data_IF_871686393743
#
_entry.id   IF_871686393743
#
_cell.length_a   1.000
_cell.length_b   1.000
_cell.length_c   1.000
_cell.angle_alpha   90.00
_cell.angle_beta   90.00
_cell.angle_gamma   90.00
#
_symmetry.space_group_name_H-M   'P 1'
#
loop_
_entity.id
_entity.type
_entity.pdbx_description
1 polymer ?
#
# COMPACT_ATOMS: atom_id res chain seq x y z
N UNK A 1 -43.05 -7.47 15.17
CA UNK A 1 -42.38 -8.65 15.50
C UNK A 1 -41.21 -8.96 14.14
N UNK A 2 -41.50 -8.48 12.81
CA UNK A 2 -40.88 -8.82 11.55
C UNK A 2 -40.25 -7.37 11.54
N UNK A 3 -39.97 -6.60 12.40
CA UNK A 3 -39.02 -5.16 11.90
C UNK A 3 -37.45 -5.55 12.63
N UNK A 4 -37.28 -6.78 13.67
CA UNK A 4 -36.36 -6.63 14.39
C UNK A 4 -35.43 -8.05 13.29
N UNK A 5 -36.31 -8.88 12.58
CA UNK A 5 -35.36 -9.42 11.83
C UNK A 5 -35.04 -9.10 10.73
N UNK A 6 -35.51 -7.83 10.15
CA UNK A 6 -34.82 -7.22 9.24
C UNK A 6 -33.46 -6.58 9.56
N UNK A 7 -33.92 -6.08 10.41
CA UNK A 7 -32.16 -5.62 11.38
C UNK A 7 -31.24 -6.14 11.57
N UNK A 8 -31.80 -7.31 12.14
CA UNK A 8 -30.62 -8.57 11.96
C UNK A 8 -30.20 -8.95 10.60
N UNK A 9 -30.69 -9.16 10.03
CA UNK A 9 -30.55 -9.87 8.30
C UNK A 9 -29.29 -8.43 7.45
N UNK A 10 -30.03 -7.32 7.86
CA UNK A 10 -28.64 -6.40 7.34
C UNK A 10 -27.85 -6.31 7.89
N UNK A 11 -27.68 -6.06 9.16
CA UNK A 11 -26.10 -6.15 9.97
C UNK A 11 -25.59 -7.63 9.90
N UNK A 12 -25.81 -8.95 9.50
CA UNK A 12 -25.09 -9.93 9.22
C UNK A 12 -24.62 -10.06 7.41
N UNK A 13 -25.84 -9.41 7.02
CA UNK A 13 -25.41 -8.98 5.56
C UNK A 13 -23.96 -8.15 5.17
N UNK A 14 -24.16 -7.24 6.15
CA UNK A 14 -23.22 -5.98 6.31
C UNK A 14 -21.60 -6.76 6.95
N UNK A 15 -21.49 -7.71 7.43
CA UNK A 15 -20.49 -8.48 8.43
C UNK A 15 -19.29 -9.55 7.39
N UNK A 16 -20.11 -9.80 6.21
CA UNK A 16 -18.45 -10.53 5.42
C UNK A 16 -19.06 -9.49 3.16
N UNK A 17 -18.03 -8.72 3.52
CA UNK A 17 -17.78 -8.06 2.58
C UNK A 17 -16.66 -9.65 2.06
N UNK A 18 -17.39 -10.10 1.11
CA UNK A 18 -16.11 -11.21 0.09
C UNK A 18 -15.29 -10.59 -0.04
N UNK A 19 -13.59 -11.00 -0.25
CA UNK A 19 -12.72 -10.38 -0.69
C UNK A 19 -12.64 -9.31 -1.84
N UNK A 20 -13.30 -10.31 -2.87
CA UNK A 20 -13.29 -9.92 -4.13
C UNK A 20 -14.08 -8.39 -4.28
N UNK A 21 -15.54 -8.67 -3.14
CA UNK A 21 -16.48 -6.98 -3.46
C UNK A 21 -15.48 -5.74 -2.73
N UNK A 22 -14.54 -6.36 -1.68
CA UNK A 22 -13.66 -5.22 -0.98
C UNK A 22 -13.16 -4.56 -2.57
N UNK A 23 -12.35 -5.27 -3.13
CA UNK A 23 -11.40 -4.94 -4.54
C UNK A 23 -12.54 -4.25 -5.32
N UNK A 24 -13.38 -4.83 -5.49
CA UNK A 24 -14.31 -3.70 -6.50
C UNK A 24 -14.46 -2.50 -5.94
N UNK A 25 -15.14 -2.52 -4.93
CA UNK A 25 -15.36 -1.20 -4.07
C UNK A 25 -14.01 -0.23 -4.11
N UNK A 26 -12.80 -1.22 -3.61
CA UNK A 26 -11.92 -0.28 -3.94
C UNK A 26 -11.33 0.68 -5.04
N UNK A 27 -11.76 -0.52 -6.55
CA UNK A 27 -11.44 0.30 -7.53
C UNK A 27 -12.92 1.20 -7.87
N UNK A 28 -13.74 1.27 -7.75
CA UNK A 28 -14.75 1.80 -8.50
C UNK A 28 -15.57 2.84 -7.28
N UNK A 29 -15.14 3.08 -5.73
CA UNK A 29 -15.71 3.76 -4.84
C UNK A 29 -14.63 3.58 -3.82
N UNK A 30 -13.02 4.21 -3.50
CA UNK A 30 -12.43 3.90 -2.86
C UNK A 30 -12.62 4.89 -1.28
N UNK A 31 -13.21 5.77 -1.57
CA UNK A 31 -13.43 6.66 -0.41
C UNK A 31 -14.74 5.75 0.31
N UNK A 32 -15.89 5.24 -0.29
CA UNK A 32 -17.35 4.52 0.53
C UNK A 32 -15.75 2.72 1.37
N UNK A 33 -15.12 2.22 0.63
CA UNK A 33 -15.00 1.54 0.68
C UNK A 33 -13.96 1.58 2.02
N UNK A 34 -13.12 2.67 2.05
CA UNK A 34 -12.51 2.75 3.37
C UNK A 34 -13.26 3.35 4.77
N UNK A 35 -14.47 4.17 4.33
CA UNK A 35 -14.90 4.62 5.44
C UNK A 35 -15.82 3.65 6.28
N UNK A 36 -16.23 1.96 5.42
CA UNK A 36 -16.82 0.95 5.73
C UNK A 36 -16.10 -0.16 6.41
N UNK A 37 -14.58 0.58 6.24
CA UNK A 37 -13.98 -0.68 6.32
C UNK A 37 -13.26 -1.21 8.57
N UNK A 38 -13.96 -0.06 9.07
CA UNK A 38 -14.13 -0.18 10.63
C UNK A 38 -14.68 -1.66 11.06
N UNK A 39 -15.19 -1.96 10.40
CA UNK A 39 -16.47 -3.21 10.63
C UNK A 39 -16.07 -4.52 9.70
N UNK A 40 -14.78 -4.22 9.31
CA UNK A 40 -14.30 -5.96 8.39
C UNK A 40 -13.32 -6.91 9.46
N UNK A 41 -13.77 -8.08 9.58
CA UNK A 41 -11.95 -8.89 9.81
C UNK A 41 -11.27 -9.27 8.55
N UNK A 42 -10.70 -8.37 7.79
CA UNK A 42 -9.94 -8.47 6.53
C UNK A 42 -8.31 -8.52 6.74
N UNK A 43 -7.70 -8.71 8.06
CA UNK A 43 -6.81 -8.76 8.59
C UNK A 43 -6.07 -9.90 7.11
N UNK A 44 -6.54 -11.29 7.06
CA UNK A 44 -5.97 -11.87 6.30
C UNK A 44 -6.04 -11.88 4.92
N UNK A 45 -7.17 -10.82 4.06
CA UNK A 45 -6.85 -10.30 2.70
C UNK A 45 -5.87 -9.57 2.83
N UNK A 46 -5.59 -8.43 3.84
CA UNK A 46 -4.24 -7.64 3.74
C UNK A 46 -3.27 -8.51 3.45
N UNK A 47 -3.16 -8.99 4.65
CA UNK A 47 -1.71 -10.06 4.77
C UNK A 47 -1.45 -10.73 2.70
N UNK A 48 -2.95 -11.38 2.50
CA UNK A 48 -2.45 -11.73 1.07
C UNK A 48 -2.25 -10.68 0.05
N UNK A 49 -2.60 -9.67 0.63
CA UNK A 49 -2.23 -7.96 -0.78
C UNK A 49 -0.89 -8.33 -0.88
N UNK A 50 -0.49 -7.74 0.47
CA UNK A 50 1.28 -7.68 1.02
C UNK A 50 2.03 -8.66 0.19
N UNK A 51 1.22 -9.80 0.40
CA UNK A 51 2.33 -10.84 -0.12
C UNK A 51 2.26 -11.19 -1.53
N UNK A 52 1.30 -10.49 -2.24
CA UNK A 52 1.02 -10.82 -3.55
C UNK A 52 1.78 -9.51 -4.16
N UNK A 53 1.66 -8.39 -3.78
CA UNK A 53 2.59 -7.24 -4.16
C UNK A 53 3.59 -7.39 -4.48
N UNK A 54 4.28 -7.81 -2.99
CA UNK A 54 6.17 -8.33 -2.80
C UNK A 54 6.36 -9.36 -4.25
N UNK A 55 5.97 -10.60 -4.18
CA UNK A 55 5.78 -11.72 -5.06
C UNK A 55 5.84 -10.97 -6.83
N UNK A 56 4.54 -9.70 -7.16
CA UNK A 56 4.47 -9.27 -8.11
C UNK A 56 5.31 -8.03 -8.51
N UNK A 57 6.10 -7.80 -7.74
CA UNK A 57 7.18 -6.35 -7.84
C UNK A 57 8.44 -7.33 -8.09
N UNK A 58 8.66 -8.21 -7.17
CA UNK A 58 9.62 -8.62 -7.83
C UNK A 58 10.35 -9.51 -9.03
N UNK A 59 9.34 -10.61 -9.47
CA UNK A 59 8.78 -10.91 -10.46
C UNK A 59 8.90 -10.14 -12.07
N UNK A 60 8.12 -8.71 -11.62
CA UNK A 60 7.87 -8.41 -12.68
C UNK A 60 9.76 -7.32 -12.89
N UNK A 61 9.86 -7.18 -11.96
CA UNK A 61 11.32 -6.94 -12.24
C UNK A 61 12.75 -8.22 -12.52
N UNK A 62 12.15 -9.05 -12.22
CA UNK A 62 13.05 -10.13 -12.76
C UNK A 62 12.67 -10.57 -14.51
N UNK A 63 11.45 -10.76 -14.94
CA UNK A 63 10.99 -10.47 -15.85
C UNK A 63 11.94 -9.92 -17.40
N UNK A 64 11.87 -8.29 -16.50
CA UNK A 64 12.57 -7.36 -17.50
C UNK A 64 14.10 -7.52 -17.52
N UNK A 65 14.85 -7.86 -16.22
CA UNK A 65 16.41 -8.17 -16.06
C UNK A 65 16.81 -9.11 -15.96
N UNK A 66 15.98 -10.44 -15.44
CA UNK A 66 16.65 -11.31 -15.08
C UNK A 66 16.96 -12.14 -16.07
N UNK A 67 17.67 -11.43 -17.36
CA UNK A 67 18.50 -11.87 -18.33
C UNK A 67 19.48 -12.09 -18.22
N UNK A 68 20.34 -11.65 -16.65
CA UNK A 68 21.70 -11.92 -16.52
C UNK A 68 22.14 -13.40 -15.55
N UNK A 69 22.50 -14.05 -16.27
CA UNK A 69 23.11 -15.57 -15.46
C UNK A 69 24.05 -15.35 -13.93
N UNK A 70 24.17 -14.10 -13.47
CA UNK A 70 24.58 -13.69 -12.13
C UNK A 70 23.24 -13.60 -11.42
N UNK A 71 22.06 -12.54 -11.73
CA UNK A 71 20.85 -12.80 -10.65
C UNK A 71 19.90 -13.90 -10.47
N UNK A 72 20.24 -14.81 -11.62
CA UNK A 72 19.20 -15.71 -11.53
C UNK A 72 19.31 -16.55 -10.18
N UNK A 73 20.43 -17.12 -9.54
CA UNK A 73 20.67 -17.69 -8.73
C UNK A 73 19.98 -17.41 -7.24
N UNK A 74 19.84 -16.00 -7.42
CA UNK A 74 19.77 -15.19 -6.11
C UNK A 74 17.88 -14.89 -6.03
N UNK A 75 17.36 -15.15 -6.65
CA UNK A 75 15.91 -15.13 -7.21
C UNK A 75 14.94 -15.44 -6.22
N UNK A 76 15.26 -16.39 -5.54
CA UNK A 76 14.56 -16.73 -4.37
C UNK A 76 14.88 -15.88 -2.88
N UNK A 77 15.90 -15.71 -3.04
CA UNK A 77 16.12 -14.41 -1.63
C UNK A 77 15.43 -12.98 -1.97
N UNK A 78 16.12 -12.56 -3.48
CA UNK A 78 15.02 -11.03 -3.14
C UNK A 78 13.62 -11.84 -3.65
N UNK A 79 13.18 -12.57 -3.41
CA UNK A 79 11.67 -12.64 -3.87
C UNK A 79 11.45 -12.68 -2.05
N UNK A 80 11.88 -13.68 -0.91
CA UNK A 80 11.86 -13.33 0.21
C UNK A 80 12.05 -11.94 0.78
N UNK A 81 13.09 -10.99 0.57
CA UNK A 81 13.57 -9.75 1.09
C UNK A 81 12.20 -8.77 0.39
N UNK A 82 11.85 -9.30 -0.39
CA UNK A 82 11.22 -8.31 -1.37
C UNK A 82 9.84 -8.35 -0.35
N UNK A 83 9.22 -9.60 -0.12
CA UNK A 83 7.66 -9.56 0.78
C UNK A 83 8.33 -8.98 2.05
N UNK A 84 8.97 -9.47 2.48
CA UNK A 84 9.44 -8.58 4.08
C UNK A 84 9.54 -7.46 3.76
N UNK A 85 10.56 -6.80 3.14
CA UNK A 85 10.75 -5.64 3.05
C UNK A 85 9.46 -4.76 2.65
N UNK A 86 8.31 -5.01 1.59
CA UNK A 86 7.25 -4.73 1.60
C UNK A 86 6.43 -4.32 2.92
N UNK A 87 6.25 -5.36 3.48
CA UNK A 87 5.30 -5.34 5.03
C UNK A 87 6.36 -4.60 6.07
N UNK A 88 7.55 -4.79 6.32
CA UNK A 88 8.16 -3.55 6.87
C UNK A 88 7.97 -2.02 6.74
N UNK A 89 8.09 -1.84 5.18
CA UNK A 89 7.74 -0.14 4.89
C UNK A 89 5.99 -0.23 5.20
N UNK A 90 5.26 -1.03 5.06
CA UNK A 90 3.80 -1.10 4.76
C UNK A 90 3.70 -0.52 6.69
N UNK A 91 3.95 -1.41 7.49
CA UNK A 91 3.95 -1.19 8.45
C UNK A 91 4.33 -0.33 9.46
N UNK A 92 5.84 -0.27 9.14
CA UNK A 92 6.64 1.30 9.24
C UNK A 92 5.99 2.60 9.33
N UNK A 93 5.36 2.63 7.71
CA UNK A 93 4.92 3.73 7.78
C UNK A 93 3.31 3.79 7.65
N UNK A 94 2.75 3.05 8.13
CA UNK A 94 1.86 3.12 8.62
C UNK A 94 1.64 3.70 10.20
N UNK A 95 2.46 3.18 11.01
CA UNK A 95 2.92 3.73 12.37
C UNK A 95 3.71 5.35 12.49
N UNK A 96 3.65 5.17 11.85
CA UNK A 96 4.22 6.90 11.52
C UNK A 96 3.01 7.78 10.93
N UNK A 97 2.26 7.35 10.36
CA UNK A 97 0.83 7.87 9.93
C UNK A 97 -0.08 8.17 10.77
N UNK A 98 0.11 6.92 11.37
CA UNK A 98 -0.79 7.12 12.71
C UNK A 98 -0.57 7.85 13.56
N UNK A 99 0.63 7.83 14.13
CA UNK A 99 1.74 8.80 15.09
C UNK A 99 1.14 10.09 14.72
N UNK A 100 1.58 10.56 13.76
CA UNK A 100 1.56 11.95 13.18
C UNK A 100 0.26 12.22 13.03
N UNK A 101 -0.89 11.30 12.61
CA UNK A 101 -2.26 12.12 12.51
C UNK A 101 -3.00 11.96 13.83
N UNK A 102 -2.94 11.28 15.34
CA UNK A 102 -3.28 11.63 16.11
C UNK A 102 -2.78 12.76 16.69
N UNK A 103 -1.37 13.17 16.49
CA UNK A 103 -1.36 14.57 17.15
C UNK A 103 -2.24 15.85 16.29
N UNK A 104 -2.36 15.13 15.09
CA UNK A 104 -3.37 16.72 14.15
C UNK A 104 -4.51 15.85 14.47
N UNK A 105 -4.94 15.40 15.76
CA UNK A 105 -6.61 15.31 16.27
C UNK A 105 -7.05 14.51 15.31
N UNK A 106 -6.10 13.62 14.92
CA UNK A 106 -7.35 12.44 13.91
C UNK A 106 -7.47 11.14 14.94
N UNK A 107 -9.09 10.95 14.58
CA UNK A 107 -9.82 9.91 15.47
C UNK A 107 -9.21 8.46 14.95
N UNK A 108 -9.02 8.06 14.34
CA UNK A 108 -8.72 6.71 13.50
C UNK A 108 -8.08 5.65 14.40
N UNK A 109 -8.52 4.68 14.37
CA UNK A 109 -7.90 3.67 14.57
C UNK A 109 -6.80 2.64 14.17
N UNK A 110 -5.43 2.66 14.97
CA UNK A 110 -4.10 2.04 13.67
C UNK A 110 -4.59 0.93 13.56
N UNK A 111 -5.69 0.48 13.98
CA UNK A 111 -5.55 -1.48 13.17
C UNK A 111 -6.48 -1.14 11.89
N UNK A 112 -7.57 -0.27 11.61
CA UNK A 112 -7.91 0.37 10.49
C UNK A 112 -7.10 0.96 9.65
N UNK A 113 -6.10 1.71 9.71
CA UNK A 113 -5.25 2.53 9.01
C UNK A 113 -4.70 1.18 8.32
N UNK A 114 -4.02 0.38 8.98
CA UNK A 114 -2.98 -0.44 8.69
C UNK A 114 -4.05 -1.28 7.56
N UNK A 115 -5.35 -1.74 7.92
CA UNK A 115 -5.83 -2.83 6.83
C UNK A 115 -6.05 -2.00 5.50
N UNK A 116 -6.21 -0.78 5.90
CA UNK A 116 -6.81 0.36 4.14
C UNK A 116 -5.57 0.66 3.92
N UNK A 117 -4.52 0.81 4.29
CA UNK A 117 -2.84 0.95 3.91
C UNK A 117 -2.23 -0.20 2.68
N UNK A 118 -2.51 -1.38 4.17
CA UNK A 118 -2.72 -2.79 3.13
C UNK A 118 -3.14 -2.82 1.88
N UNK A 119 -4.81 -2.59 1.65
CA UNK A 119 -5.74 -2.56 0.71
C UNK A 119 -5.26 -1.72 -0.27
N UNK A 120 -4.47 -0.48 0.12
CA UNK A 120 -3.82 0.24 -0.71
C UNK A 120 -2.86 -0.12 -1.80
N UNK A 121 -2.23 -1.41 -2.00
CA UNK A 121 -1.30 -2.20 -2.24
C UNK A 121 -1.65 -2.49 -3.23
N UNK A 122 -3.03 -3.00 -3.73
CA UNK A 122 -3.99 -3.90 -4.47
C UNK A 122 -3.20 -3.37 -5.86
N UNK A 123 -3.63 -2.51 -6.83
CA UNK A 123 -2.70 -1.78 -8.14
C UNK A 123 -1.15 -2.61 -8.06
N UNK A 124 -0.53 -3.04 -7.07
CA UNK A 124 0.82 -3.56 -7.12
C UNK A 124 0.86 -4.89 -8.25
N UNK A 125 -0.41 -5.74 -7.68
CA UNK A 125 0.10 -6.80 -8.35
C UNK A 125 0.14 -6.64 -9.65
N UNK A 126 -0.67 -5.32 -10.62
CA UNK A 126 -0.35 -5.40 -11.71
C UNK A 126 0.90 -5.46 -12.42
N UNK A 127 1.57 -5.06 -11.75
CA UNK A 127 3.16 -4.71 -12.11
C UNK A 127 3.63 -6.13 -12.92
N UNK A 128 3.29 -6.96 -12.74
CA UNK A 128 3.77 -8.74 -13.77
C UNK A 128 3.33 -8.51 -15.46
N UNK A 129 1.67 -8.24 -15.68
CA UNK A 129 1.10 -8.19 -16.96
C UNK A 129 1.45 -7.28 -17.20
N UNK A 130 1.68 -5.66 -16.88
CA UNK A 130 2.17 -4.45 -17.21
C UNK A 130 3.51 -4.79 -17.77
N UNK A 131 4.18 -5.83 -16.87
CA UNK A 131 5.92 -6.14 -17.05
C UNK A 131 5.90 -6.74 -18.49
N UNK A 132 5.00 -8.09 -18.46
CA UNK A 132 4.78 -9.07 -19.40
C UNK A 132 4.51 -7.86 -20.88
N UNK A 133 3.64 -6.88 -20.73
CA UNK A 133 2.84 -6.22 -22.30
C UNK A 133 4.46 -5.32 -22.68
N UNK A 134 5.36 -4.67 -21.70
CA UNK A 134 6.47 -3.83 -21.60
C UNK A 134 6.90 -4.64 -22.66
N UNK A 135 7.72 -5.80 -22.13
CA UNK A 135 8.84 -6.73 -22.77
C UNK A 135 8.42 -7.07 -24.19
N UNK A 136 6.97 -7.22 -24.57
CA UNK A 136 6.62 -6.94 -26.29
C UNK A 136 6.84 -6.02 -27.04
N UNK A 137 7.53 -4.95 -26.32
CA UNK A 137 7.94 -3.65 -26.95
C UNK A 137 9.16 -3.74 -27.23
N UNK A 138 9.59 -4.47 -27.60
CA UNK A 138 11.71 -5.01 -27.79
C UNK A 138 12.49 -3.46 -27.46
N UNK A 139 12.54 -3.00 -27.75
CA UNK A 139 13.68 -1.56 -27.94
C UNK A 139 13.15 -0.89 -26.37
N UNK A 140 11.64 -0.52 -26.37
CA UNK A 140 11.32 0.36 -25.89
C UNK A 140 10.81 0.17 -24.66
N UNK A 141 10.74 -1.24 -24.21
CA UNK A 141 10.55 -2.55 -22.93
C UNK A 141 10.98 -1.06 -21.54
N UNK A 142 11.68 -0.82 -21.39
CA UNK A 142 12.42 -0.04 -20.13
C UNK A 142 11.27 1.02 -20.28
N UNK A 143 11.19 2.05 -21.30
CA UNK A 143 10.49 2.99 -20.91
C UNK A 143 9.06 2.76 -21.03
N UNK A 144 8.56 2.32 -21.76
CA UNK A 144 6.62 1.22 -21.45
C UNK A 144 6.63 0.90 -20.04
N UNK A 145 7.75 -0.09 -19.22
CA UNK A 145 7.39 -0.51 -18.47
C UNK A 145 7.74 0.37 -17.16
N UNK A 146 9.06 1.44 -17.16
CA UNK A 146 8.48 2.52 -16.03
C UNK A 146 7.48 3.71 -16.49
N UNK A 147 6.75 3.16 -17.40
CA UNK A 147 5.55 4.41 -17.45
C UNK A 147 4.24 4.17 -16.44
N UNK A 148 4.18 2.45 -17.09
CA UNK A 148 3.59 1.56 -15.46
C UNK A 148 3.63 1.82 -14.78
N UNK A 149 4.74 1.44 -14.28
CA UNK A 149 4.97 1.73 -12.95
C UNK A 149 4.94 2.35 -12.17
N UNK A 150 5.29 3.97 -13.20
CA UNK A 150 4.75 5.05 -12.59
C UNK A 150 3.35 5.20 -12.16
N UNK A 151 2.05 4.71 -13.09
CA UNK A 151 0.81 4.88 -13.00
C UNK A 151 0.59 4.07 -12.01
N UNK A 152 1.27 2.99 -11.65
CA UNK A 152 0.51 1.88 -10.62
C UNK A 152 0.99 3.15 -9.03
N UNK A 153 2.54 3.47 -9.22
CA UNK A 153 2.96 4.23 -8.14
C UNK A 153 1.97 5.27 -7.74
N UNK A 154 1.46 6.64 -8.78
CA UNK A 154 0.71 7.32 -8.25
C UNK A 154 -0.73 6.37 -8.28
N UNK A 155 -1.09 5.46 -8.85
CA UNK A 155 -2.44 4.75 -7.99
C UNK A 155 -2.19 4.44 -6.32
N UNK A 156 -1.43 3.71 -6.13
CA UNK A 156 -1.09 3.65 -4.71
C UNK A 156 -0.85 4.60 -3.88
N UNK A 157 0.02 5.84 -4.38
CA UNK A 157 0.17 6.95 -3.65
C UNK A 157 -1.62 7.46 -3.40
N UNK A 158 -2.11 7.69 -4.27
CA UNK A 158 -3.60 8.47 -4.33
C UNK A 158 -4.12 7.18 -3.08
N UNK A 159 -4.47 6.02 -3.31
CA UNK A 159 -5.54 5.34 -2.45
C UNK A 159 -4.66 5.29 -0.61
N UNK A 160 -3.43 5.69 -0.83
CA UNK A 160 -2.75 5.77 0.36
C UNK A 160 -3.45 6.89 1.15
N UNK A 161 -3.29 8.26 0.09
CA UNK A 161 -3.35 9.52 0.60
C UNK A 161 -5.06 9.44 1.10
N UNK A 162 -5.96 8.25 0.49
CA UNK A 162 -7.19 8.42 0.70
C UNK A 162 -7.70 7.91 1.93
N UNK A 163 -7.19 6.94 2.12
CA UNK A 163 -7.13 6.04 3.86
C UNK A 163 -6.45 6.65 4.57
N UNK A 164 -5.63 7.76 4.85
CA UNK A 164 -5.05 8.46 5.83
C UNK A 164 -6.20 9.35 5.94
N UNK A 165 -7.02 10.08 4.75
CA UNK A 165 -7.81 10.88 5.31
C UNK A 165 -9.17 10.45 5.71
N UNK A 166 -9.44 9.08 5.09
CA UNK A 166 -11.10 8.93 5.59
C UNK A 166 -11.07 8.37 6.98
N UNK A 167 -10.19 7.36 7.06
CA UNK A 167 -9.85 7.00 8.38
C UNK A 167 -9.65 7.37 9.39
N UNK A 168 -8.89 8.74 9.67
CA UNK A 168 -8.63 10.13 10.74
C UNK A 168 -9.56 10.92 10.65
N UNK A 169 -11.00 10.80 9.26
CA UNK A 169 -11.14 12.07 9.66
C UNK A 169 -10.56 13.37 9.51
N UNK A 170 -9.44 13.55 9.23
CA UNK A 170 -8.92 14.77 9.15
C UNK A 170 -9.26 15.18 7.72
N UNK A 171 -8.62 16.91 7.71
CA UNK A 171 -8.99 17.59 6.56
C UNK A 171 -7.47 17.54 5.37
N UNK A 172 -7.97 17.63 4.07
CA UNK A 172 -6.96 17.07 2.97
C UNK A 172 -5.49 17.48 3.24
N UNK A 173 -5.69 19.02 3.85
CA UNK A 173 -4.27 19.94 4.26
C UNK A 173 -3.21 19.27 5.21
N UNK A 174 -4.14 18.58 6.41
CA UNK A 174 -3.51 17.91 7.03
C UNK A 174 -2.77 16.88 6.64
N UNK A 175 -3.88 15.48 6.20
CA UNK A 175 -3.54 14.63 5.17
C UNK A 175 -2.31 15.01 4.73
N UNK A 176 -1.63 15.87 4.07
CA UNK A 176 -1.31 16.22 2.84
C UNK A 176 0.73 16.34 4.64
N UNK A 177 0.30 16.37 5.26
CA UNK A 177 1.47 16.62 6.14
C UNK A 177 1.65 15.31 6.96
N UNK A 178 0.52 14.78 7.24
CA UNK A 178 0.76 13.49 7.82
C UNK A 178 1.59 12.39 6.78
N UNK A 179 1.28 12.42 5.17
CA UNK A 179 1.80 11.67 4.24
C UNK A 179 3.25 11.58 3.87
N UNK A 180 3.58 13.34 3.80
CA UNK A 180 5.34 13.91 3.99
C UNK A 180 6.14 13.62 5.26
N UNK A 181 5.31 13.09 6.25
CA UNK A 181 6.34 13.04 7.42
C UNK A 181 7.09 11.91 7.16
N UNK A 182 7.29 10.47 7.16
CA UNK A 182 8.14 9.78 6.45
C UNK A 182 9.63 10.44 6.04
N UNK A 183 8.77 10.98 4.95
CA UNK A 183 9.72 12.30 3.79
C UNK A 183 10.76 12.88 4.85
N UNK A 184 9.92 13.78 5.69
CA UNK A 184 10.99 14.71 6.51
C UNK A 184 11.40 13.98 7.63
N UNK A 185 10.90 13.00 8.32
CA UNK A 185 11.87 12.29 8.95
C UNK A 185 13.19 11.70 8.83
N UNK A 186 12.54 11.09 7.57
CA UNK A 186 14.29 10.47 6.65
C UNK A 186 15.43 11.30 6.72
N UNK A 187 14.59 12.52 6.07
CA UNK A 187 15.44 14.06 5.38
C UNK A 187 15.91 14.63 6.75
N UNK A 188 15.62 14.64 7.64
CA UNK A 188 16.07 14.83 9.20
C UNK A 188 17.19 14.00 9.68
N UNK A 189 17.02 12.79 9.73
CA UNK A 189 17.75 11.60 9.99
C UNK A 189 19.33 12.28 9.62
N UNK A 190 19.02 12.18 7.69
CA UNK A 190 20.10 11.90 7.13
C UNK A 190 20.79 13.60 7.18
N UNK A 191 20.60 14.39 7.68
CA UNK A 191 21.06 16.07 8.05
C UNK A 191 21.96 15.47 9.51
N UNK A 192 20.74 15.00 9.90
CA UNK A 192 21.72 14.70 11.83
C UNK A 192 22.77 13.98 11.46
N UNK A 193 23.30 13.06 10.68
CA UNK A 193 24.12 12.01 10.72
C UNK A 193 25.48 12.83 9.75
N UNK A 194 24.55 13.81 8.57
CA UNK A 194 26.17 14.48 8.34
C UNK A 194 26.51 15.37 9.26
N UNK A 195 25.71 16.14 9.93
CA UNK A 195 26.45 17.07 10.96
C UNK A 195 27.36 16.01 11.53
N UNK A 196 27.24 15.02 12.13
CA UNK A 196 28.03 14.16 13.16
C UNK A 196 28.93 13.62 12.61
N UNK A 197 29.04 13.72 11.27
CA UNK A 197 30.35 13.35 10.32
C UNK A 197 30.75 14.30 10.07
N UNK A 198 30.52 15.26 9.42
CA UNK A 198 31.23 16.82 9.42
C UNK A 198 32.11 17.05 10.40
N UNK A 199 31.07 16.87 12.02
CA UNK A 199 32.12 17.65 13.17
C UNK A 199 33.30 16.38 13.54
N UNK A 200 33.38 15.23 13.06
CA UNK A 200 34.52 14.50 13.63
C UNK A 200 35.59 14.22 12.42
N UNK A 201 35.45 14.73 11.15
CA UNK A 201 36.78 15.19 9.98
C UNK A 201 36.93 16.56 10.67
#
# INVERSE_FOLDING_TARGET
MNGYIEICESKEQNAEMKGLEIIYQLFTHPVKCMQNLSNTKASYFVALIIILSGISVTVSDFVLFGTNTFIRPFFPFCLFMSVIGIAGIWFVSGAIFHLVAEWLNGQGKASVLLTALGLSLSPSILTVPMALIAQACGDLKLFVYLGFKLLILIWVVELQFISIREVHRISTFKTLLVFGSPSIIITGILIVIMVMIGVTV
#
